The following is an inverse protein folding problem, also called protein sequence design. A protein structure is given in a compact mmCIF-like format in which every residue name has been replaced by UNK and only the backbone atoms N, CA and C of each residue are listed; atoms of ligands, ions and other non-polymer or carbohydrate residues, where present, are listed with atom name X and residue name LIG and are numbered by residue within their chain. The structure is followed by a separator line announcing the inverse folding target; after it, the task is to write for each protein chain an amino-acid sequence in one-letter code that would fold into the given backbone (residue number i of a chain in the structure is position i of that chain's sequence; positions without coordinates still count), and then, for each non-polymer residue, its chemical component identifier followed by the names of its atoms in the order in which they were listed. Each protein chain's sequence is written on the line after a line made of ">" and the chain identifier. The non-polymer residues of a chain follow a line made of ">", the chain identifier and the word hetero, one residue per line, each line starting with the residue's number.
data_IF_914887430771
#
_entry.id   IF_914887430771
#
_cell.length_a   1.000
_cell.length_b   1.000
_cell.length_c   1.000
_cell.angle_alpha   90.00
_cell.angle_beta   90.00
_cell.angle_gamma   90.00
#
_symmetry.space_group_name_H-M   'P 1'
#
loop_
_entity.id
_entity.type
_entity.pdbx_description
1 polymer ?
#
# COMPACT_ATOMS: atom_id res chain seq x y z
N UNK A 1 -32.67 -9.45 -28.12
CA UNK A 1 -32.43 -9.75 -26.74
C UNK A 1 -31.44 -10.25 -25.52
N UNK A 2 -30.99 -9.26 -25.07
CA UNK A 2 -29.86 -10.07 -24.05
C UNK A 2 -30.19 -11.13 -22.67
N UNK A 3 -29.71 -12.01 -22.79
CA UNK A 3 -30.14 -13.04 -21.38
C UNK A 3 -29.30 -12.91 -20.69
N UNK A 4 -29.71 -11.98 -19.48
CA UNK A 4 -28.20 -12.02 -18.11
C UNK A 4 -29.07 -13.22 -17.54
N UNK A 5 -27.77 -13.95 -17.50
CA UNK A 5 -28.31 -15.14 -16.08
C UNK A 5 -27.18 -14.81 -15.23
N UNK A 6 -28.29 -14.99 -13.77
CA UNK A 6 -27.30 -14.24 -12.07
C UNK A 6 -26.79 -15.95 -11.74
N UNK A 7 -25.54 -16.12 -11.46
CA UNK A 7 -25.09 -17.21 -11.05
C UNK A 7 -24.86 -17.53 -9.68
N UNK A 8 -25.35 -17.93 -8.44
CA UNK A 8 -24.78 -18.53 -7.06
C UNK A 8 -23.74 -18.70 -7.11
N UNK A 9 -22.73 -18.81 -6.62
CA UNK A 9 -21.20 -19.25 -6.36
C UNK A 9 -21.41 -19.99 -4.89
N UNK A 10 -21.71 -21.23 -4.41
CA UNK A 10 -21.54 -21.91 -3.71
C UNK A 10 -20.30 -22.69 -3.15
N UNK A 11 -19.32 -21.87 -2.66
CA UNK A 11 -18.64 -22.89 -2.40
C UNK A 11 -18.14 -24.14 -1.84
N UNK A 12 -17.55 -24.85 -2.01
CA UNK A 12 -16.96 -25.89 -1.51
C UNK A 12 -17.07 -25.82 0.26
N UNK A 13 -17.02 -26.96 0.86
CA UNK A 13 -16.43 -26.72 2.21
C UNK A 13 -15.01 -26.80 2.36
N UNK A 14 -14.25 -27.28 1.41
CA UNK A 14 -12.75 -26.75 1.16
C UNK A 14 -12.25 -25.36 1.35
N UNK A 15 -12.85 -24.69 0.34
CA UNK A 15 -12.87 -23.69 0.00
C UNK A 15 -13.35 -23.02 0.53
N UNK A 16 -14.28 -23.05 1.67
CA UNK A 16 -14.92 -21.71 2.49
C UNK A 16 -13.98 -22.08 3.80
N UNK A 17 -12.87 -22.69 3.80
CA UNK A 17 -11.63 -22.96 4.98
C UNK A 17 -10.53 -21.70 4.12
N UNK A 18 -10.67 -22.45 3.24
CA UNK A 18 -9.45 -21.38 2.63
C UNK A 18 -10.09 -19.80 2.57
N UNK A 19 -11.21 -19.83 2.05
CA UNK A 19 -11.38 -18.36 1.84
C UNK A 19 -11.56 -17.37 3.44
N UNK A 20 -11.68 -18.68 4.47
CA UNK A 20 -12.27 -17.48 5.51
C UNK A 20 -10.76 -17.58 6.17
N UNK A 21 -9.66 -18.76 6.27
CA UNK A 21 -8.63 -18.15 6.29
C UNK A 21 -7.82 -16.91 5.54
N UNK A 22 -7.66 -16.90 4.21
CA UNK A 22 -7.31 -15.36 3.72
C UNK A 22 -8.26 -14.57 4.03
N UNK A 23 -9.50 -13.97 4.57
CA UNK A 23 -10.29 -13.51 5.21
C UNK A 23 -9.57 -12.45 5.99
N UNK A 24 -9.13 -14.19 7.09
CA UNK A 24 -8.59 -13.60 8.34
C UNK A 24 -6.86 -12.81 8.62
N UNK A 25 -6.35 -13.50 7.73
CA UNK A 25 -4.85 -12.78 6.99
C UNK A 25 -5.16 -11.28 6.49
N UNK A 26 -5.88 -11.04 5.64
CA UNK A 26 -6.37 -9.96 5.03
C UNK A 26 -6.72 -8.89 5.89
N UNK A 27 -7.92 -9.61 7.11
CA UNK A 27 -7.74 -8.48 8.73
C UNK A 27 -6.89 -8.11 9.13
N UNK A 28 -6.06 -8.91 9.35
CA UNK A 28 -4.67 -8.68 10.27
C UNK A 28 -3.29 -7.57 9.49
N UNK A 29 -3.83 -7.49 8.16
CA UNK A 29 -2.67 -7.04 7.38
C UNK A 29 -3.45 -5.72 7.40
N UNK A 30 -4.69 -5.43 6.90
CA UNK A 30 -5.34 -4.02 7.04
C UNK A 30 -5.19 -3.58 8.29
N UNK A 31 -5.45 -4.22 9.50
CA UNK A 31 -4.91 -3.49 10.60
C UNK A 31 -3.61 -3.02 11.26
N UNK A 32 -2.57 -3.89 10.54
CA UNK A 32 -1.30 -3.96 10.71
C UNK A 32 -0.90 -2.27 9.71
N UNK A 33 -1.61 -2.13 8.72
CA UNK A 33 -1.15 -0.97 7.97
C UNK A 33 -1.85 -0.02 8.26
N UNK A 34 -3.04 0.07 8.81
CA UNK A 34 -4.12 1.02 9.63
C UNK A 34 -3.19 1.68 10.67
N UNK A 35 -2.34 1.08 11.09
CA UNK A 35 -1.81 1.23 12.72
C UNK A 35 -0.51 2.13 12.34
N UNK A 36 0.54 1.52 11.18
CA UNK A 36 1.74 2.28 10.33
C UNK A 36 1.06 3.85 9.78
N UNK A 37 -0.50 4.02 9.43
CA UNK A 37 -0.42 5.05 9.05
C UNK A 37 -0.75 6.02 10.36
N UNK A 38 -2.08 5.18 11.04
CA UNK A 38 -1.97 6.06 12.37
C UNK A 38 -1.06 6.35 13.02
N UNK A 39 0.33 5.52 13.52
CA UNK A 39 1.40 6.18 13.91
C UNK A 39 1.96 7.05 13.43
N UNK A 40 1.73 7.23 12.44
CA UNK A 40 2.76 8.36 10.92
C UNK A 40 1.86 9.66 11.45
N UNK A 41 0.44 9.51 11.29
CA UNK A 41 -0.62 11.07 12.07
C UNK A 41 -0.21 10.89 13.32
N UNK A 42 0.10 10.51 14.30
CA UNK A 42 0.08 11.07 15.50
C UNK A 42 1.31 11.73 15.52
N UNK A 43 2.90 10.66 14.82
CA UNK A 43 4.39 11.44 15.06
C UNK A 43 4.02 13.22 14.22
N UNK A 44 2.91 13.06 13.55
CA UNK A 44 3.02 14.07 12.26
C UNK A 44 2.45 15.32 12.55
N UNK A 45 1.14 15.12 13.27
CA UNK A 45 -0.12 15.90 13.86
C UNK A 45 0.56 16.96 14.91
N UNK A 46 -0.16 18.25 14.02
CA UNK A 46 0.32 19.47 15.03
C UNK A 46 -1.22 19.69 15.29
N UNK A 47 -1.66 20.58 16.79
CA UNK A 47 -2.62 21.16 17.48
C UNK A 47 -3.02 21.79 16.32
N UNK A 48 -3.56 22.08 16.30
CA UNK A 48 -4.70 23.64 15.05
C UNK A 48 -4.29 24.68 15.47
N UNK A 49 -3.81 24.96 17.03
CA UNK A 49 -3.99 25.99 17.54
C UNK A 49 -2.62 26.32 18.48
N UNK A 50 -1.50 25.81 17.98
CA UNK A 50 -0.05 25.96 18.30
C UNK A 50 0.58 24.98 16.88
N UNK A 51 1.78 25.97 16.30
CA UNK A 51 2.54 25.11 15.14
C UNK A 51 3.95 25.20 16.42
N UNK A 52 4.41 24.06 16.48
CA UNK A 52 5.97 23.99 16.92
C UNK A 52 6.74 24.43 15.66
N UNK A 53 6.37 25.59 15.98
CA UNK A 53 7.49 26.43 15.32
C UNK A 53 9.28 26.02 14.65
N UNK A 54 9.57 24.82 15.56
CA UNK A 54 10.98 24.43 15.56
C UNK A 54 10.80 23.06 15.32
N UNK A 55 10.29 21.96 15.92
CA UNK A 55 10.53 20.40 15.50
C UNK A 55 8.56 19.75 15.41
N UNK A 56 8.95 18.57 14.90
CA UNK A 56 8.19 17.38 14.83
C UNK A 56 8.13 17.01 16.71
N UNK A 57 6.89 16.22 17.36
CA UNK A 57 6.92 15.76 18.31
C UNK A 57 7.80 14.38 18.71
N UNK A 58 7.59 14.03 17.19
CA UNK A 58 8.83 12.61 17.20
C UNK A 58 10.02 13.06 16.13
N UNK A 59 11.13 12.38 16.43
CA UNK A 59 11.88 12.95 16.00
C UNK A 59 12.02 12.31 14.27
N UNK A 60 12.44 13.68 13.42
CA UNK A 60 11.66 12.86 11.87
C UNK A 60 12.50 11.42 11.28
N UNK A 61 13.98 11.16 11.84
CA UNK A 61 14.29 9.80 11.61
C UNK A 61 13.65 8.77 12.26
N UNK A 62 12.73 8.63 12.67
CA UNK A 62 12.43 7.87 13.68
C UNK A 62 10.80 7.61 12.56
N UNK A 63 10.65 8.19 12.78
CA UNK A 63 9.14 8.34 11.24
C UNK A 63 9.26 7.98 10.03
N UNK A 64 10.56 8.05 9.95
CA UNK A 64 10.74 7.47 8.39
C UNK A 64 12.07 6.22 8.02
N UNK A 65 12.37 5.87 9.33
CA UNK A 65 13.08 5.22 9.31
C UNK A 65 13.21 3.35 8.53
N UNK A 66 11.78 3.08 8.55
CA UNK A 66 11.24 2.08 7.57
C UNK A 66 10.64 2.52 6.08
N UNK A 67 10.47 3.78 5.97
CA UNK A 67 9.83 4.21 4.24
C UNK A 67 11.24 4.79 3.31
N UNK A 68 11.13 3.63 2.58
CA UNK A 68 12.57 5.08 1.49
C UNK A 68 11.77 5.91 1.15
N UNK A 69 13.13 6.85 1.26
CA UNK A 69 12.49 8.46 0.22
C UNK A 69 12.11 8.50 -1.10
N UNK A 70 12.71 7.08 -2.03
CA UNK A 70 12.82 7.05 -3.23
C UNK A 70 12.55 5.90 -3.98
N UNK A 71 11.45 5.56 -4.80
CA UNK A 71 11.14 4.74 -5.62
C UNK A 71 12.09 4.59 -6.77
N UNK A 72 12.48 3.41 -7.29
CA UNK A 72 13.40 3.50 -8.71
C UNK A 72 12.24 2.92 -9.60
N UNK A 73 11.57 3.50 -10.55
CA UNK A 73 11.18 2.57 -12.03
C UNK A 73 12.08 1.54 -12.34
N UNK A 74 11.07 0.15 -12.15
CA UNK A 74 12.07 -1.06 -12.69
C UNK A 74 11.60 -1.19 -14.59
N UNK A 75 10.66 -0.80 -14.77
CA UNK A 75 10.70 -0.56 -16.20
C UNK A 75 10.08 0.87 -17.00
N UNK A 76 10.43 0.49 -18.24
CA UNK A 76 9.78 2.09 -19.15
C UNK A 76 8.43 1.83 -19.16
N UNK A 77 7.85 3.66 -18.51
CA UNK A 77 6.75 4.23 -18.93
C UNK A 77 5.94 3.53 -20.16
N UNK A 78 4.63 3.21 -19.94
CA UNK A 78 3.52 2.97 -21.06
C UNK A 78 3.34 4.05 -21.75
N UNK A 79 3.30 5.25 -21.38
CA UNK A 79 3.60 6.73 -21.73
C UNK A 79 4.20 7.12 -22.71
N UNK A 80 4.32 7.60 -23.61
CA UNK A 80 4.96 8.02 -24.58
C UNK A 80 5.00 9.85 -25.02
N UNK A 81 5.55 10.53 -25.05
CA UNK A 81 5.72 11.66 -25.49
C UNK A 81 5.30 11.52 -27.12
N UNK A 82 5.02 12.89 -27.37
CA UNK A 82 4.99 13.45 -28.95
C UNK A 82 5.95 13.04 -29.65
N UNK A 83 7.14 12.51 -29.11
CA UNK A 83 8.51 12.05 -30.31
C UNK A 83 8.24 10.65 -30.19
N UNK A 84 7.54 10.19 -29.51
CA UNK A 84 7.78 8.68 -29.13
C UNK A 84 8.35 7.72 -28.34
N UNK A 85 9.00 8.24 -27.63
CA UNK A 85 9.76 8.06 -26.46
C UNK A 85 9.21 7.73 -25.33
N UNK A 86 9.45 7.02 -24.38
CA UNK A 86 8.83 6.43 -22.99
C UNK A 86 8.96 8.11 -22.13
N UNK A 87 7.94 8.39 -21.70
CA UNK A 87 7.74 9.54 -20.80
C UNK A 87 8.70 9.86 -19.16
N UNK A 88 8.42 8.08 -19.11
CA UNK A 88 9.84 7.59 -17.52
C UNK A 88 10.12 6.51 -18.04
N UNK A 89 11.25 6.39 -17.76
CA UNK A 89 12.48 5.53 -17.62
C UNK A 89 12.71 4.33 -17.03
N UNK A 90 13.48 3.38 -17.27
CA UNK A 90 13.65 2.77 -15.92
C UNK A 90 15.09 2.99 -15.24
N UNK A 91 14.83 3.27 -14.08
CA UNK A 91 15.45 4.10 -13.36
C UNK A 91 15.69 5.04 -13.09
N UNK A 92 14.49 5.71 -13.56
CA UNK A 92 14.04 7.36 -12.87
C UNK A 92 13.40 6.51 -11.24
N UNK A 93 13.90 7.98 -10.60
CA UNK A 93 13.50 8.02 -9.00
C UNK A 93 12.62 8.98 -9.29
N UNK A 94 11.67 8.52 -7.88
CA UNK A 94 10.36 9.24 -7.71
C UNK A 94 10.35 9.01 -6.17
N UNK A 95 10.27 10.34 -5.88
CA UNK A 95 9.76 10.28 -3.87
C UNK A 95 8.87 9.84 -4.06
N UNK A 96 8.86 9.46 -2.78
CA UNK A 96 7.74 8.90 -2.17
C UNK A 96 7.45 9.53 -0.91
N UNK A 97 7.79 10.73 -0.71
CA UNK A 97 7.83 11.62 0.14
C UNK A 97 7.82 13.18 -0.30
N UNK A 98 5.90 13.85 -0.53
CA UNK A 98 6.12 14.94 -1.13
C UNK A 98 4.80 15.95 -0.38
N UNK A 99 5.98 17.30 -0.29
CA UNK A 99 5.28 18.67 0.74
C UNK A 99 5.50 18.30 2.48
N UNK A 100 6.32 16.85 2.60
CA UNK A 100 5.92 16.49 3.82
C UNK A 100 5.54 15.37 4.13
N UNK A 101 4.84 14.40 3.27
CA UNK A 101 3.41 13.72 3.26
C UNK A 101 4.32 12.68 2.47
N UNK A 102 3.96 11.78 3.14
CA UNK A 102 4.31 10.08 2.46
C UNK A 102 3.05 9.58 1.83
N UNK A 103 3.89 9.35 0.34
CA UNK A 103 2.35 8.50 -0.79
C UNK A 103 2.67 7.13 -0.47
N UNK A 104 1.19 6.82 0.66
CA UNK A 104 0.82 5.71 1.18
C UNK A 104 0.52 4.78 0.30
N UNK A 105 0.04 5.11 -0.34
CA UNK A 105 -0.44 3.92 -1.66
C UNK A 105 1.25 3.60 -2.43
N UNK A 106 1.98 4.75 -3.03
CA UNK A 106 3.46 3.78 -3.63
C UNK A 106 4.04 3.37 -2.91
N UNK A 107 4.33 3.47 -1.09
CA UNK A 107 4.90 3.30 -0.41
C UNK A 107 4.22 1.43 0.12
N UNK A 108 2.94 1.40 -0.04
CA UNK A 108 2.49 -0.36 0.31
C UNK A 108 2.65 -0.91 -0.65
N UNK A 109 2.11 -0.67 -2.25
CA UNK A 109 2.28 -1.54 -2.67
C UNK A 109 3.05 -2.16 -3.13
N UNK A 110 4.71 -1.26 -3.06
CA UNK A 110 6.15 -1.56 -3.16
C UNK A 110 6.56 -2.59 -1.84
N UNK A 111 5.78 -2.48 -0.97
CA UNK A 111 6.42 -3.50 0.52
C UNK A 111 5.63 -4.80 0.25
N UNK A 112 5.13 -5.21 -0.72
CA UNK A 112 4.74 -6.62 -1.02
C UNK A 112 5.89 -7.36 -0.26
N UNK A 113 7.15 -7.59 -1.20
CA UNK A 113 8.05 -8.20 -0.83
C UNK A 113 8.35 -8.53 0.38
N UNK A 114 8.64 -7.47 1.34
CA UNK A 114 8.71 -7.12 2.65
C UNK A 114 7.54 -7.76 3.90
N UNK A 115 6.39 -7.42 3.12
CA UNK A 115 5.57 -7.84 4.00
C UNK A 115 5.70 -9.45 4.23
N UNK A 116 5.55 -10.24 2.40
CA UNK A 116 5.86 -11.61 2.88
C UNK A 116 7.10 -12.31 3.32
N UNK A 117 8.34 -11.40 3.89
CA UNK A 117 9.35 -11.04 4.92
C UNK A 117 8.80 -11.63 6.52
N UNK A 118 8.13 -10.15 6.41
CA UNK A 118 7.56 -10.21 8.28
C UNK A 118 6.51 -11.40 8.29
N UNK A 119 5.75 -11.87 7.29
CA UNK A 119 4.62 -12.23 8.03
C UNK A 119 4.30 -13.43 6.77
N UNK A 120 5.50 -14.78 7.28
CA UNK A 120 5.43 -16.03 6.09
C UNK A 120 4.38 -16.94 5.91
N UNK A 121 3.53 -16.48 6.93
CA UNK A 121 1.89 -17.11 6.46
C UNK A 121 1.51 -16.47 5.01
N UNK A 122 1.14 -15.35 5.14
CA UNK A 122 0.90 -14.74 3.60
C UNK A 122 1.40 -15.13 1.91
N UNK A 123 2.10 -16.01 1.77
CA UNK A 123 3.14 -16.80 1.36
C UNK A 123 2.15 -17.85 0.96
N UNK A 124 0.97 -18.05 1.56
CA UNK A 124 -0.13 -19.45 1.16
C UNK A 124 -1.50 -18.59 0.93
N UNK A 125 -1.57 -16.95 0.86
CA UNK A 125 -2.32 -16.60 0.26
C UNK A 125 -2.23 -16.43 -1.15
N UNK A 126 -3.52 -16.33 -2.16
CA UNK A 126 -3.75 -16.11 -3.81
C UNK A 126 -2.78 -14.11 -3.53
N UNK A 127 -2.10 -14.56 -4.79
CA UNK A 127 -1.17 -13.28 -4.88
C UNK A 127 -2.03 -11.62 -4.89
N UNK A 128 -3.42 -11.69 -5.93
CA UNK A 128 -4.60 -11.16 -6.06
C UNK A 128 -4.89 -11.08 -4.79
N UNK A 129 -5.48 -11.55 -4.48
CA UNK A 129 -6.11 -11.03 -2.80
C UNK A 129 -5.37 -10.45 -2.02
N UNK A 130 -3.94 -10.69 -2.12
CA UNK A 130 -3.03 -9.82 -1.42
C UNK A 130 -2.93 -8.67 -1.57
N UNK A 131 -2.86 -8.31 -3.31
CA UNK A 131 -2.42 -7.30 -3.84
C UNK A 131 -3.79 -6.25 -3.62
N UNK A 132 -4.93 -7.05 -3.60
CA UNK A 132 -6.31 -6.47 -3.41
C UNK A 132 -6.50 -5.80 -2.40
N UNK A 133 -6.35 -6.45 -1.19
CA UNK A 133 -6.07 -6.04 0.24
C UNK A 133 -4.81 -4.60 0.60
N UNK A 134 -4.11 -4.92 0.05
CA UNK A 134 -2.89 -3.24 0.13
C UNK A 134 -3.22 -2.07 -0.84
N UNK A 135 -4.20 -2.59 -2.41
CA UNK A 135 -4.69 -1.40 -2.33
C UNK A 135 -5.75 -0.57 -1.58
N UNK A 136 -6.55 -1.70 -1.24
CA UNK A 136 -8.05 -1.37 -0.65
C UNK A 136 -7.56 -0.15 0.78
N UNK A 137 -6.49 -0.71 1.16
CA UNK A 137 -5.81 0.14 2.65
C UNK A 137 -4.94 1.55 1.82
N UNK A 138 -4.67 1.19 0.64
CA UNK A 138 -3.96 2.73 -0.11
C UNK A 138 -4.92 3.88 -0.26
N UNK A 139 -5.93 3.12 -0.83
CA UNK A 139 -7.38 3.91 -1.26
C UNK A 139 -8.11 4.78 -0.42
N UNK A 140 -7.98 3.88 1.07
CA UNK A 140 -8.98 4.66 2.00
C UNK A 140 -7.98 6.12 3.10
N UNK A 141 -7.00 5.94 2.46
CA UNK A 141 -6.55 7.17 2.97
C UNK A 141 -5.67 8.59 2.28
N UNK A 142 -6.42 8.58 1.19
CA UNK A 142 -6.52 9.48 -0.08
C UNK A 142 -7.70 10.64 -0.03
#
# INVERSE_FOLDING_TARGET
>A
MLLKYKYKLKPHKRQTVIISSWLHMARKQYNYRLAESLNWFEATRTLLNACPLNVSVVPVEQVYKNIPEFRVQTRDGRKKDSNGNPITKKGDQHPNIVNGYVLWETVQLADLTQTKKLFPEYKSMHSQVLQDVMSACANHNG
#
